data_IF_560232505867
#
_entry.id   IF_560232505867
#
_cell.length_a   1.000
_cell.length_b   1.000
_cell.length_c   1.000
_cell.angle_alpha   90.00
_cell.angle_beta   90.00
_cell.angle_gamma   90.00
#
_symmetry.space_group_name_H-M   'P 1'
#
loop_
_entity.id
_entity.type
_entity.pdbx_description
1 polymer ?
#
# COMPACT_ATOMS: atom_id res chain seq x y z
N UNK A 1 23.93 5.07 32.08
CA UNK A 1 22.53 3.96 31.88
C UNK A 1 22.82 3.39 30.94
N UNK A 2 23.47 1.91 31.56
CA UNK A 2 23.59 0.69 30.66
C UNK A 2 21.77 0.67 30.15
N UNK A 3 21.54 -0.04 28.72
CA UNK A 3 22.79 -0.98 27.62
C UNK A 3 23.02 -0.99 26.39
N UNK A 4 23.83 -0.74 25.54
CA UNK A 4 23.84 -1.33 24.43
C UNK A 4 23.20 -2.68 24.14
N UNK A 5 21.75 -3.03 23.87
CA UNK A 5 20.79 -4.14 24.41
C UNK A 5 20.61 -4.49 22.51
N UNK A 6 22.24 -5.80 22.64
CA UNK A 6 22.63 -6.25 21.22
C UNK A 6 21.48 -7.01 20.45
N UNK A 7 20.98 -6.11 19.38
CA UNK A 7 19.70 -6.77 18.61
C UNK A 7 20.94 -7.71 17.88
N UNK A 8 20.31 -9.03 18.51
CA UNK A 8 20.30 -10.50 17.86
C UNK A 8 20.41 -10.95 16.62
N UNK A 9 18.23 -10.60 17.00
CA UNK A 9 17.14 -10.60 16.17
C UNK A 9 16.38 -10.43 15.29
N UNK A 10 15.50 -10.04 14.60
CA UNK A 10 14.07 -9.38 13.84
C UNK A 10 13.40 -9.50 15.39
N UNK A 11 13.07 -10.31 15.93
CA UNK A 11 11.93 -10.70 16.93
C UNK A 11 12.68 -9.44 18.12
N UNK A 12 13.74 -9.10 18.49
CA UNK A 12 14.52 -8.08 19.48
C UNK A 12 13.85 -6.63 18.52
N UNK A 13 13.89 -6.42 16.87
CA UNK A 13 13.68 -5.55 16.40
C UNK A 13 12.29 -4.90 16.75
N UNK A 14 11.06 -6.01 16.14
CA UNK A 14 9.89 -5.52 16.40
C UNK A 14 9.39 -5.54 17.65
N UNK A 15 9.94 -5.58 18.66
CA UNK A 15 9.74 -4.97 20.29
C UNK A 15 9.93 -3.70 20.39
N UNK A 16 10.57 -3.21 19.22
CA UNK A 16 11.36 -1.70 19.70
C UNK A 16 10.08 -0.48 19.40
N UNK A 17 10.15 0.45 20.07
CA UNK A 17 9.29 1.66 19.94
C UNK A 17 7.89 1.78 18.11
N UNK A 18 7.55 1.79 17.75
CA UNK A 18 7.44 2.31 16.76
C UNK A 18 7.43 3.69 16.25
N UNK A 19 7.55 4.83 16.63
CA UNK A 19 8.29 6.06 17.20
C UNK A 19 9.77 6.16 16.34
N UNK A 20 10.79 4.63 16.57
CA UNK A 20 12.01 4.30 16.07
C UNK A 20 11.80 4.53 14.42
N UNK A 21 10.71 3.91 13.68
CA UNK A 21 10.18 3.95 12.22
C UNK A 21 10.32 5.48 11.52
N UNK A 22 10.01 6.44 12.19
CA UNK A 22 9.68 8.38 12.07
C UNK A 22 10.87 9.20 11.97
N UNK A 23 12.38 8.44 12.48
CA UNK A 23 13.00 9.26 11.99
C UNK A 23 14.18 9.93 10.57
N UNK A 24 13.17 9.19 9.47
CA UNK A 24 13.57 9.20 8.15
C UNK A 24 12.20 9.48 7.51
N UNK A 25 11.21 9.71 8.19
CA UNK A 25 9.70 9.97 7.33
C UNK A 25 9.33 11.53 6.80
N UNK A 26 9.18 11.19 6.07
CA UNK A 26 8.38 12.86 5.53
C UNK A 26 7.26 13.48 6.33
N UNK A 27 7.05 14.41 6.24
CA UNK A 27 5.47 15.39 7.12
C UNK A 27 4.79 14.82 6.24
N UNK A 28 3.17 14.03 6.72
CA UNK A 28 1.93 13.74 6.36
C UNK A 28 1.36 14.19 4.89
N UNK A 29 1.04 14.17 4.06
CA UNK A 29 0.45 14.54 2.85
C UNK A 29 -0.84 14.09 3.12
N UNK A 30 -1.69 15.28 3.28
CA UNK A 30 -3.30 14.79 3.35
C UNK A 30 -3.93 15.67 2.66
N UNK A 31 -5.60 15.06 2.69
CA UNK A 31 -6.49 15.66 1.90
C UNK A 31 -7.50 16.27 3.01
N UNK A 32 -8.60 17.12 2.49
CA UNK A 32 -9.78 17.76 2.68
C UNK A 32 -10.77 16.32 2.86
N UNK A 33 -12.40 16.12 3.53
CA UNK A 33 -13.24 15.18 3.18
C UNK A 33 -14.12 15.48 2.00
N UNK A 34 -13.85 17.05 1.39
CA UNK A 34 -14.66 17.49 0.33
C UNK A 34 -13.50 17.75 -0.87
N UNK A 35 -12.06 17.56 -0.46
CA UNK A 35 -11.42 16.99 -2.26
C UNK A 35 -11.87 16.20 -2.91
N UNK A 36 -12.16 17.23 -4.53
CA UNK A 36 -12.44 15.86 -5.17
C UNK A 36 -11.72 14.98 -5.53
N UNK A 37 -11.77 13.58 -6.27
CA UNK A 37 -11.16 12.50 -6.80
C UNK A 37 -10.12 12.79 -7.64
N UNK A 38 -10.80 14.27 -8.56
CA UNK A 38 -9.48 14.80 -9.42
C UNK A 38 -7.84 15.30 -8.38
N UNK A 39 -8.71 15.98 -8.14
CA UNK A 39 -7.92 16.82 -6.87
C UNK A 39 -6.71 15.87 -6.29
N UNK A 40 -7.10 14.64 -5.47
CA UNK A 40 -6.82 13.44 -5.18
C UNK A 40 -5.97 12.73 -5.59
N UNK A 41 -6.32 12.51 -6.73
CA UNK A 41 -5.36 11.88 -8.03
C UNK A 41 -4.09 13.07 -7.91
N UNK A 42 -4.44 14.40 -8.55
CA UNK A 42 -2.74 15.43 -8.70
C UNK A 42 -2.40 15.26 -7.22
N UNK A 43 -2.56 15.49 -6.27
CA UNK A 43 -1.96 15.23 -4.70
C UNK A 43 -1.41 13.60 -4.98
N UNK A 44 -2.24 12.76 -5.19
CA UNK A 44 -1.39 11.25 -5.55
C UNK A 44 -0.29 11.51 -6.07
N UNK A 45 0.14 11.72 -7.30
CA UNK A 45 0.83 11.96 -8.75
C UNK A 45 1.92 13.00 -8.18
N UNK A 46 1.49 14.22 -7.41
CA UNK A 46 2.29 15.29 -7.03
C UNK A 46 3.34 14.47 -6.01
N UNK A 47 3.15 14.46 -4.99
CA UNK A 47 3.33 13.74 -4.24
C UNK A 47 4.04 12.05 -4.61
N UNK A 48 4.18 11.55 -5.20
CA UNK A 48 4.28 10.07 -5.67
C UNK A 48 3.86 9.34 -4.54
N UNK A 49 2.82 9.58 -3.98
CA UNK A 49 2.28 8.14 -3.41
C UNK A 49 0.55 7.37 -3.99
N UNK A 50 0.76 6.60 -2.81
CA UNK A 50 -0.71 5.54 -3.42
C UNK A 50 -1.17 5.64 -2.13
N UNK A 51 -1.43 6.25 -1.49
CA UNK A 51 -2.44 6.74 -0.42
C UNK A 51 -2.88 7.59 0.20
N UNK A 52 -3.66 8.61 0.62
CA UNK A 52 -3.31 9.82 1.52
C UNK A 52 -4.21 9.68 2.20
N UNK A 53 -4.57 10.10 3.57
CA UNK A 53 -5.57 10.12 4.10
C UNK A 53 -6.08 11.53 4.45
N UNK A 54 -7.64 11.00 4.75
CA UNK A 54 -8.51 12.38 5.04
C UNK A 54 -9.06 12.97 5.94
N UNK A 55 -8.87 13.84 6.01
CA UNK A 55 -9.26 14.43 7.25
C UNK A 55 -10.47 15.51 7.30
N UNK A 56 -11.59 15.18 7.99
CA UNK A 56 -12.64 16.16 8.03
C UNK A 56 -12.52 17.43 9.28
N UNK A 57 -12.49 18.13 8.04
CA UNK A 57 -12.49 19.84 9.19
C UNK A 57 -13.67 19.97 9.68
N UNK A 58 -14.83 19.55 10.00
CA UNK A 58 -15.86 20.06 10.57
C UNK A 58 -15.75 19.13 12.23
N UNK A 59 -15.40 18.13 11.83
CA UNK A 59 -15.12 17.05 13.00
C UNK A 59 -14.23 16.94 13.37
N UNK A 60 -13.12 17.79 13.16
CA UNK A 60 -11.21 18.25 13.05
C UNK A 60 -10.96 16.45 13.73
N UNK A 61 -11.22 15.61 12.62
CA UNK A 61 -10.38 14.52 12.84
C UNK A 61 -10.00 13.64 11.30
N UNK A 62 -9.50 12.79 11.37
CA UNK A 62 -9.05 11.70 10.27
C UNK A 62 -10.43 10.87 10.11
N UNK A 63 -10.78 10.42 8.80
CA UNK A 63 -12.21 9.78 8.82
C UNK A 63 -11.79 8.56 7.97
N UNK A 64 -11.01 8.43 7.28
CA UNK A 64 -10.47 7.39 6.59
C UNK A 64 -8.69 7.66 5.95
N UNK A 65 -8.52 7.08 5.06
CA UNK A 65 -7.37 6.65 4.14
C UNK A 65 -8.22 6.12 2.74
N UNK A 66 -7.76 6.76 1.62
CA UNK A 66 -8.05 6.84 0.38
C UNK A 66 -6.74 6.44 -0.69
N UNK A 67 -6.89 4.97 -1.01
CA UNK A 67 -5.85 4.26 -1.69
C UNK A 67 -6.23 4.27 -3.47
N UNK A 68 -4.89 4.13 -4.00
CA UNK A 68 -4.57 4.30 -5.31
C UNK A 68 -6.01 3.20 -5.67
N UNK A 69 -6.11 1.74 -4.70
CA UNK A 69 -6.85 0.76 -4.91
C UNK A 69 -8.30 1.30 -5.08
N UNK A 70 -8.70 2.10 -4.06
CA UNK A 70 -10.16 2.43 -4.04
C UNK A 70 -10.98 3.17 -5.25
N UNK A 71 -9.92 3.92 -5.66
CA UNK A 71 -10.04 4.33 -7.38
C UNK A 71 -10.13 3.75 -8.45
N UNK A 72 -9.07 2.59 -8.14
CA UNK A 72 -9.39 1.53 -9.09
C UNK A 72 -10.62 0.93 -8.87
N UNK A 73 -11.12 0.08 -8.05
CA UNK A 73 -11.98 -0.48 -7.39
C UNK A 73 -13.25 -0.08 -8.27
N UNK A 74 -13.63 1.69 -7.67
CA UNK A 74 -14.76 2.44 -7.82
C UNK A 74 -14.69 2.88 -9.71
N UNK A 75 -13.40 3.07 -10.48
CA UNK A 75 -13.48 2.56 -11.79
C UNK A 75 -14.05 1.54 -12.43
N UNK A 76 -13.38 0.34 -11.50
CA UNK A 76 -13.68 -1.03 -12.47
C UNK A 76 -14.80 -1.63 -12.08
N UNK A 77 -15.67 -0.97 -11.06
CA UNK A 77 -16.97 -1.71 -10.44
C UNK A 77 -18.23 -0.76 -10.19
N UNK A 78 -17.65 0.49 -9.79
CA UNK A 78 -19.08 1.51 -9.54
C UNK A 78 -19.14 1.91 -10.69
N UNK A 79 -18.90 2.24 -12.14
CA UNK A 79 -19.07 3.34 -13.11
C UNK A 79 -19.74 2.19 -14.14
N UNK A 80 -18.92 0.87 -14.61
CA UNK A 80 -19.43 0.08 -15.40
C UNK A 80 -19.99 -0.93 -14.97
N UNK A 81 -21.61 -1.49 -14.59
CA UNK A 81 -22.07 -2.63 -14.59
C UNK A 81 -21.11 -3.69 -15.88
N UNK A 82 -20.93 -5.00 -15.28
CA UNK A 82 -20.50 -5.74 -15.94
C UNK A 82 -20.59 -6.03 -17.29
N UNK A 83 -21.99 -5.89 -17.61
CA UNK A 83 -22.65 -5.97 -18.91
C UNK A 83 -22.75 -5.16 -19.59
N UNK A 84 -22.57 -3.90 -18.88
CA UNK A 84 -23.57 -2.50 -20.04
C UNK A 84 -21.83 -2.45 -21.02
N UNK A 85 -22.26 -2.02 -22.26
CA UNK A 85 -21.98 -1.54 -23.46
C UNK A 85 -21.15 -0.19 -22.88
N UNK A 86 -20.03 0.02 -22.67
CA UNK A 86 -19.30 1.20 -23.06
C UNK A 86 -19.40 2.20 -24.18
N UNK A 87 -20.39 3.20 -24.35
CA UNK A 87 -20.13 3.77 -25.37
C UNK A 87 -19.29 5.63 -24.87
N UNK A 88 -18.86 6.12 -25.96
CA UNK A 88 -18.10 7.07 -25.78
C UNK A 88 -18.86 8.24 -25.09
N UNK A 89 -20.30 8.60 -25.18
CA UNK A 89 -20.76 9.45 -24.37
C UNK A 89 -21.34 9.19 -22.88
N UNK A 90 -21.56 7.90 -22.73
CA UNK A 90 -21.61 7.09 -21.38
C UNK A 90 -20.08 6.81 -20.78
N UNK A 91 -19.55 7.00 -21.15
CA UNK A 91 -18.01 7.21 -20.58
C UNK A 91 -18.03 8.72 -19.85
N UNK A 92 -18.33 9.39 -21.05
CA UNK A 92 -18.08 10.71 -20.66
C UNK A 92 -19.00 11.60 -19.24
N UNK A 93 -19.58 10.85 -19.12
CA UNK A 93 -20.97 11.09 -18.34
C UNK A 93 -20.52 10.41 -16.82
N UNK A 94 -19.44 9.55 -16.84
CA UNK A 94 -18.92 8.63 -15.96
C UNK A 94 -17.87 9.61 -15.38
N UNK A 95 -16.71 9.85 -16.41
CA UNK A 95 -15.60 10.54 -16.02
C UNK A 95 -16.51 12.21 -15.50
N UNK A 96 -16.95 12.76 -15.48
CA UNK A 96 -17.48 13.78 -15.21
C UNK A 96 -18.18 13.88 -13.32
N UNK A 97 -18.63 12.41 -13.44
CA UNK A 97 -19.34 12.15 -12.26
C UNK A 97 -17.99 11.95 -11.05
N UNK A 98 -17.35 10.84 -11.69
CA UNK A 98 -15.96 10.66 -11.17
C UNK A 98 -15.07 11.92 -10.10
N UNK A 99 -14.98 12.87 -11.55
CA UNK A 99 -14.28 14.16 -11.29
C UNK A 99 -14.63 15.16 -10.34
N UNK A 100 -16.09 14.63 -10.07
CA UNK A 100 -16.55 15.71 -8.96
C UNK A 100 -16.98 15.34 -7.76
N UNK A 101 -16.36 13.84 -7.32
CA UNK A 101 -16.84 13.23 -6.79
C UNK A 101 -15.75 13.79 -5.24
N UNK A 102 -16.56 13.73 -4.28
CA UNK A 102 -15.44 13.75 -3.06
C UNK A 102 -14.81 12.62 -2.36
N UNK A 103 -13.56 12.51 -2.45
CA UNK A 103 -12.45 11.54 -1.71
C UNK A 103 -13.43 10.46 -0.76
N UNK A 104 -13.88 11.52 -0.01
CA UNK A 104 -14.01 10.90 1.49
C UNK A 104 -15.51 9.65 1.05
N UNK A 105 -16.16 9.53 -0.53
CA UNK A 105 -17.22 8.85 -0.70
C UNK A 105 -16.21 7.10 -0.97
N UNK A 106 -14.72 7.60 -1.09
CA UNK A 106 -14.46 6.06 -1.44
C UNK A 106 -13.41 5.65 -0.74
N UNK A 107 -13.53 6.36 0.35
CA UNK A 107 -12.73 5.74 1.89
C UNK A 107 -13.07 3.96 1.64
N UNK A 108 -12.35 3.12 1.72
CA UNK A 108 -12.73 1.57 1.97
C UNK A 108 -13.78 1.12 1.19
N UNK A 109 -13.93 1.52 -0.27
CA UNK A 109 -14.56 0.81 -0.98
C UNK A 109 -14.15 -0.38 -1.60
N UNK A 110 -12.64 -0.47 -1.90
CA UNK A 110 -11.92 -1.89 -2.05
C UNK A 110 -12.15 -2.78 -1.20
N UNK A 111 -12.16 -2.36 0.49
CA UNK A 111 -12.23 -3.39 1.46
C UNK A 111 -13.86 -3.81 1.63
N UNK A 112 -14.95 -3.04 1.84
CA UNK A 112 -16.15 -3.01 1.49
C UNK A 112 -16.38 -4.23 0.49
N UNK A 113 -16.31 -4.00 -0.60
CA UNK A 113 -16.45 -4.72 -2.05
C UNK A 113 -15.68 -6.20 -1.78
N UNK A 114 -14.26 -6.67 -0.89
CA UNK A 114 -13.77 -7.24 -1.21
C UNK A 114 -14.16 -8.03 0.14
N UNK A 115 -14.14 -7.89 1.60
CA UNK A 115 -14.28 -8.51 2.79
C UNK A 115 -16.06 -8.55 2.99
N UNK A 116 -16.66 -7.82 2.46
CA UNK A 116 -17.97 -7.21 2.77
C UNK A 116 -18.63 -6.79 3.76
N UNK A 117 -17.64 -6.53 4.47
CA UNK A 117 -17.81 -5.31 5.15
C UNK A 117 -16.59 -4.20 5.47
N UNK A 118 -17.65 -2.95 5.52
CA UNK A 118 -16.17 -1.47 5.49
C UNK A 118 -15.50 -0.99 6.53
N UNK A 119 -14.55 -0.56 5.95
CA UNK A 119 -12.97 0.01 6.87
C UNK A 119 -12.74 0.71 6.82
N UNK A 120 -12.49 2.00 7.36
CA UNK A 120 -12.52 3.62 6.86
C UNK A 120 -10.40 3.17 6.62
N UNK A 121 -9.50 2.28 6.75
CA UNK A 121 -8.26 1.64 6.71
C UNK A 121 -7.17 2.38 8.02
N UNK A 122 -8.24 3.62 8.47
CA UNK A 122 -7.67 4.40 9.71
C UNK A 122 -6.90 3.61 10.98
N UNK A 123 -5.86 3.50 11.28
CA UNK A 123 -5.66 2.47 12.56
C UNK A 123 -4.35 4.05 13.07
N UNK A 124 -4.60 4.63 14.18
CA UNK A 124 -3.75 5.43 15.17
C UNK A 124 -2.90 5.34 15.70
N UNK A 125 -1.57 4.98 15.88
CA UNK A 125 -1.11 4.62 16.95
C UNK A 125 0.07 5.51 17.74
N UNK A 126 0.14 5.21 19.30
CA UNK A 126 1.32 6.38 19.95
C UNK A 126 2.65 5.85 19.30
N UNK A 127 3.42 6.93 19.07
CA UNK A 127 4.99 6.24 19.01
C UNK A 127 5.97 4.92 20.05
N UNK A 128 5.13 4.93 21.25
CA UNK A 128 5.60 4.19 21.87
C UNK A 128 5.02 2.71 22.16
N UNK A 129 4.24 2.56 21.20
CA UNK A 129 3.56 1.52 20.92
C UNK A 129 4.87 0.25 20.35
N UNK A 130 4.74 -0.93 20.25
CA UNK A 130 5.71 -1.50 19.86
C UNK A 130 5.37 -2.03 18.11
N UNK A 131 6.51 -2.11 17.28
CA UNK A 131 5.97 -2.29 15.80
C UNK A 131 5.72 -3.52 15.62
N UNK A 132 5.92 -4.53 16.26
CA UNK A 132 4.80 -5.56 16.43
C UNK A 132 3.16 -5.26 16.70
N UNK A 133 2.91 -4.49 17.19
CA UNK A 133 1.73 -4.19 17.36
C UNK A 133 1.31 -3.27 16.32
N UNK A 134 1.69 -2.16 15.72
CA UNK A 134 1.69 -1.77 14.79
C UNK A 134 1.31 -2.45 13.44
N UNK A 135 1.80 -4.10 13.22
CA UNK A 135 2.03 -4.67 12.13
C UNK A 135 0.66 -5.43 12.01
N UNK A 136 0.16 -5.61 13.10
CA UNK A 136 -0.92 -6.60 12.86
C UNK A 136 -2.09 -5.71 12.54
N UNK A 137 -2.53 -4.67 12.28
CA UNK A 137 -3.45 -4.28 11.36
C UNK A 137 -3.05 -4.66 9.93
N UNK A 138 -1.80 -4.56 9.77
CA UNK A 138 -1.58 -4.84 8.21
C UNK A 138 -1.12 -6.60 7.88
N UNK A 139 -0.90 -7.31 8.82
CA UNK A 139 -1.41 -8.91 8.62
C UNK A 139 -2.63 -8.84 7.92
N UNK A 140 -3.56 -8.25 8.84
CA UNK A 140 -5.19 -8.31 7.90
C UNK A 140 -5.27 -7.71 6.65
N UNK A 141 -4.19 -6.90 5.98
CA UNK A 141 -4.78 -6.82 4.75
C UNK A 141 -5.02 -5.07 4.74
N UNK A 142 -4.66 -4.80 6.11
CA UNK A 142 -4.61 -2.60 5.56
C UNK A 142 -3.07 -2.53 4.96
N UNK A 143 -2.73 -1.31 4.54
CA UNK A 143 -1.43 -1.29 3.62
C UNK A 143 -0.59 -0.74 4.52
N UNK A 144 -1.59 0.73 5.26
CA UNK A 144 -0.78 1.51 6.15
C UNK A 144 -1.90 1.61 7.59
N UNK A 145 -0.21 2.55 8.20
CA UNK A 145 -1.26 2.81 9.98
C UNK A 145 -0.66 4.64 9.88
N UNK A 146 -1.02 5.45 10.66
CA UNK A 146 -0.49 6.59 11.54
C UNK A 146 0.04 6.55 12.39
N UNK A 147 1.29 7.23 13.00
CA UNK A 147 1.47 7.12 14.14
C UNK A 147 2.17 8.53 14.52
N UNK A 148 1.48 8.82 15.92
CA UNK A 148 1.90 9.86 16.22
C UNK A 148 3.62 10.02 16.31
N UNK A 149 4.01 11.21 15.70
CA UNK A 149 5.26 11.70 16.26
C UNK A 149 5.21 12.34 17.07
N UNK A 150 6.66 12.14 18.33
CA UNK A 150 6.56 13.12 18.92
C UNK A 150 6.87 14.31 18.31
N UNK A 151 6.43 15.82 19.39
CA UNK A 151 7.04 17.30 18.79
C UNK A 151 8.51 17.74 18.97
N UNK A 152 9.10 16.77 18.16
CA UNK A 152 10.85 17.09 18.01
C UNK A 152 10.39 18.04 17.25
N UNK A 153 11.22 19.29 17.96
CA UNK A 153 11.35 20.85 17.63
C UNK A 153 10.47 21.24 16.65
N UNK A 154 9.80 22.64 16.82
CA UNK A 154 9.17 23.26 16.27
C UNK A 154 9.65 23.81 15.19
N UNK A 155 9.70 23.65 13.80
CA UNK A 155 10.71 24.08 12.93
C UNK A 155 10.80 25.82 12.82
N UNK A 156 12.02 26.34 13.37
CA UNK A 156 11.91 27.92 13.40
C UNK A 156 11.90 28.08 11.65
N UNK A 157 11.06 28.33 11.46
CA UNK A 157 10.81 29.26 10.47
C UNK A 157 9.36 30.01 10.32
N UNK A 158 9.64 31.10 9.77
CA UNK A 158 8.66 32.44 9.83
C UNK A 158 7.32 31.50 9.16
N UNK A 159 6.42 31.93 10.03
CA UNK A 159 4.89 31.36 10.04
C UNK A 159 4.08 31.99 9.67
N UNK A 160 4.19 32.23 8.51
CA UNK A 160 3.23 32.56 7.26
C UNK A 160 2.44 31.71 7.07
N UNK A 161 1.39 30.92 7.43
CA UNK A 161 0.06 30.06 7.03
C UNK A 161 0.04 28.95 6.97
N UNK A 162 0.28 28.62 8.33
CA UNK A 162 -0.41 27.37 8.76
C UNK A 162 -1.02 26.99 9.50
N UNK A 163 -1.84 26.16 9.22
CA UNK A 163 -3.45 25.53 10.19
C UNK A 163 -2.97 25.30 11.76
N UNK A 164 -3.40 26.27 12.45
CA UNK A 164 -3.13 25.93 13.93
C UNK A 164 -3.47 24.60 14.05
N UNK A 165 -2.02 23.59 14.65
CA UNK A 165 -2.40 22.62 16.05
C UNK A 165 -2.96 21.47 15.48
N UNK A 166 -2.10 20.37 16.51
CA UNK A 166 -2.50 19.13 16.19
C UNK A 166 -2.03 17.54 15.49
N UNK A 167 -2.25 18.22 13.93
CA UNK A 167 -2.16 17.52 13.18
C UNK A 167 -0.62 16.93 12.30
N UNK A 168 -0.36 17.91 12.38
CA UNK A 168 1.60 17.53 11.81
C UNK A 168 2.34 16.88 12.49
N UNK A 169 2.07 16.26 13.61
CA UNK A 169 2.61 15.55 14.53
C UNK A 169 2.54 13.88 13.73
N UNK A 170 1.77 13.83 12.85
CA UNK A 170 0.88 12.39 12.27
C UNK A 170 2.19 12.12 11.00
N UNK A 171 2.63 10.74 11.31
CA UNK A 171 3.29 10.05 10.03
C UNK A 171 2.67 8.84 9.46
N UNK A 172 2.70 8.49 8.24
CA UNK A 172 2.23 7.36 7.77
C UNK A 172 3.18 6.74 7.82
N UNK A 173 2.82 4.89 8.02
CA UNK A 173 4.16 3.82 8.25
C UNK A 173 3.43 2.91 7.14
N UNK A 174 3.98 1.98 6.49
CA UNK A 174 3.13 0.69 5.34
C UNK A 174 4.55 -0.56 6.24
N UNK A 175 4.06 -1.57 5.73
CA UNK A 175 5.14 -2.81 5.60
C UNK A 175 6.35 -2.31 5.29
N UNK A 176 6.40 -1.89 4.14
CA UNK A 176 7.93 -1.36 3.01
C UNK A 176 8.91 -0.36 4.44
N UNK A 177 8.42 0.25 4.95
CA UNK A 177 9.16 1.15 6.53
C UNK A 177 9.80 0.30 6.76
N UNK A 178 8.82 -0.55 7.40
CA UNK A 178 9.15 -1.83 8.78
C UNK A 178 10.49 -2.99 7.86
N UNK A 179 9.94 -2.90 7.27
CA UNK A 179 11.33 -4.25 5.97
C UNK A 179 12.67 -3.26 6.15
N UNK A 180 11.94 -1.72 5.66
CA UNK A 180 13.19 -0.82 5.36
C UNK A 180 14.42 -0.85 6.93
N UNK A 181 13.49 -0.44 7.64
CA UNK A 181 14.05 -0.58 9.53
C UNK A 181 14.81 -1.75 9.71
N UNK A 182 14.44 -3.09 9.40
CA UNK A 182 15.01 -4.00 9.48
C UNK A 182 16.31 -4.22 8.70
N UNK A 183 16.27 -3.52 7.59
CA UNK A 183 17.38 -3.88 6.49
C UNK A 183 18.23 -3.11 7.09
N UNK A 184 17.93 -1.82 7.81
CA UNK A 184 19.85 -1.31 8.34
C UNK A 184 19.90 -2.11 9.39
N UNK A 185 20.03 -2.99 10.32
CA UNK A 185 20.08 -3.95 10.93
C UNK A 185 20.85 -5.65 10.51
N UNK A 186 21.85 -5.48 9.75
CA UNK A 186 22.03 -6.60 8.91
C UNK A 186 22.58 -7.95 10.05
N UNK A 187 22.53 -7.84 11.40
CA UNK A 187 23.25 -9.01 12.36
C UNK A 187 22.22 -9.42 12.85
N UNK A 188 20.67 -8.98 12.78
CA UNK A 188 19.47 -9.42 12.76
C UNK A 188 18.99 -10.16 12.40
N UNK A 189 19.41 -9.86 10.91
CA UNK A 189 18.62 -10.62 9.72
C UNK A 189 19.39 -11.60 9.42
N UNK A 190 20.33 -12.04 9.74
CA UNK A 190 21.62 -12.86 9.28
C UNK A 190 21.14 -14.46 8.93
N UNK A 191 20.45 -14.78 10.27
CA UNK A 191 19.97 -16.11 10.13
C UNK A 191 18.76 -16.32 8.93
N UNK A 192 18.03 -15.08 8.55
CA UNK A 192 16.82 -14.81 8.00
C UNK A 192 17.19 -15.26 5.94
N UNK A 193 18.84 -14.00 5.97
CA UNK A 193 19.51 -14.14 4.68
C UNK A 193 20.25 -15.45 4.39
N UNK A 194 20.62 -16.10 5.20
CA UNK A 194 21.13 -17.59 5.13
C UNK A 194 19.91 -18.91 4.39
N UNK A 195 18.77 -18.22 4.38
CA UNK A 195 18.17 -19.69 4.29
C UNK A 195 17.17 -19.44 3.38
N UNK A 196 17.30 -20.42 2.05
CA UNK A 196 16.05 -20.38 0.69
C UNK A 196 14.91 -19.72 1.21
N UNK A 197 13.95 -19.93 0.41
CA UNK A 197 12.92 -19.20 0.22
C UNK A 197 12.21 -20.41 1.18
N UNK A 198 12.12 -21.62 0.85
CA UNK A 198 11.41 -22.95 1.28
C UNK A 198 12.07 -23.20 2.34
N UNK A 199 13.35 -23.08 3.23
CA UNK A 199 13.92 -23.47 4.47
C UNK A 199 12.73 -22.02 5.29
N UNK A 200 12.81 -21.09 4.94
CA UNK A 200 11.60 -20.33 5.88
C UNK A 200 10.21 -20.28 5.84
N UNK A 201 9.76 -21.76 5.27
CA UNK A 201 8.78 -21.64 4.40
C UNK A 201 7.87 -21.36 4.01
N UNK A 202 8.46 -19.91 2.92
CA UNK A 202 7.64 -19.09 2.81
C UNK A 202 7.03 -19.86 0.54
N UNK A 203 7.63 -21.15 0.86
CA UNK A 203 7.06 -21.80 -0.29
C UNK A 203 6.33 -22.97 0.24
N UNK A 204 6.33 -23.81 0.87
CA UNK A 204 5.82 -24.78 1.80
C UNK A 204 4.31 -25.41 0.93
N UNK A 205 3.54 -24.21 1.05
CA UNK A 205 2.20 -24.03 0.62
C UNK A 205 1.95 -23.80 -0.77
N UNK A 206 2.95 -24.29 -2.02
CA UNK A 206 2.49 -24.11 -3.31
C UNK A 206 1.22 -24.15 -3.66
N UNK A 207 0.39 -25.35 -3.37
CA UNK A 207 -1.23 -25.28 -3.79
C UNK A 207 -1.92 -24.34 -2.57
N UNK A 208 -1.40 -23.81 -1.99
CA UNK A 208 -2.44 -22.80 -1.58
C UNK A 208 -1.81 -21.04 -2.15
N UNK A 209 -0.58 -20.77 -2.51
CA UNK A 209 0.21 -19.82 -3.21
C UNK A 209 -0.99 -19.47 -4.35
N UNK A 210 -1.84 -18.47 -4.05
CA UNK A 210 -2.96 -18.39 -5.24
C UNK A 210 -2.28 -18.45 -6.43
N UNK A 211 -3.18 -18.80 -7.37
CA UNK A 211 -2.88 -18.84 -8.71
C UNK A 211 -2.26 -17.84 -9.08
N UNK A 212 -1.38 -17.30 -10.02
CA UNK A 212 -0.47 -16.00 -10.64
C UNK A 212 -1.79 -15.84 -10.88
N UNK A 213 -2.10 -14.59 -10.91
CA UNK A 213 -3.16 -13.59 -11.19
C UNK A 213 -2.12 -12.94 -12.56
N UNK A 214 -2.45 -13.68 -13.86
CA UNK A 214 -1.81 -12.75 -15.29
C UNK A 214 -2.86 -12.51 -16.42
N UNK A 215 -2.60 -11.80 -16.75
CA UNK A 215 -3.47 -10.78 -17.75
C UNK A 215 -2.49 -11.00 -19.34
N UNK A 216 -2.93 -11.23 -20.48
CA UNK A 216 -2.38 -11.18 -21.66
C UNK A 216 -2.22 -10.03 -21.98
N UNK A 217 -1.14 -9.15 -23.00
CA UNK A 217 -1.01 -8.24 -23.61
C UNK A 217 -1.90 -7.58 -24.44
N UNK A 218 -2.77 -8.25 -25.03
CA UNK A 218 -3.71 -8.06 -25.88
C UNK A 218 -5.55 -7.83 -25.19
N UNK A 219 -5.38 -7.69 -23.71
CA UNK A 219 -6.30 -7.75 -22.75
C UNK A 219 -6.31 -6.44 -22.12
N UNK A 220 -7.51 -5.48 -22.18
CA UNK A 220 -7.33 -4.38 -21.73
C UNK A 220 -7.11 -3.99 -20.05
N UNK A 221 -6.72 -2.88 -19.83
CA UNK A 221 -6.29 -2.78 -18.57
C UNK A 221 -7.65 -2.69 -17.59
N UNK A 222 -8.60 -2.36 -18.02
CA UNK A 222 -9.96 -2.56 -16.77
C UNK A 222 -10.10 -3.79 -16.81
N UNK A 223 -10.10 -4.62 -17.81
CA UNK A 223 -10.13 -6.56 -17.37
C UNK A 223 -9.02 -6.88 -16.43
N UNK A 224 -7.86 -6.58 -16.56
CA UNK A 224 -6.60 -6.52 -15.89
C UNK A 224 -7.04 -6.30 -14.54
N UNK A 225 -7.51 -5.00 -13.99
CA UNK A 225 -7.97 -4.73 -12.79
C UNK A 225 -9.01 -5.49 -12.28
N UNK A 226 -9.91 -5.63 -13.04
CA UNK A 226 -10.98 -6.72 -12.50
C UNK A 226 -10.48 -7.46 -12.28
N UNK A 227 -9.57 -8.63 -12.58
CA UNK A 227 -9.00 -9.71 -12.36
C UNK A 227 -8.21 -9.53 -11.43
N UNK A 228 -7.42 -8.46 -11.24
CA UNK A 228 -6.55 -8.36 -9.53
C UNK A 228 -7.82 -8.00 -8.47
N UNK A 229 -8.28 -7.72 -8.60
CA UNK A 229 -9.35 -7.31 -7.55
C UNK A 229 -10.17 -8.39 -7.33
N UNK A 230 -10.70 -9.07 -8.27
CA UNK A 230 -11.69 -10.53 -7.88
C UNK A 230 -10.51 -11.96 -7.31
N UNK A 231 -9.50 -11.32 -7.96
CA UNK A 231 -8.97 -12.47 -7.49
C UNK A 231 -7.59 -12.12 -5.91
N UNK A 232 -7.81 -11.00 -5.63
CA UNK A 232 -7.44 -10.55 -4.10
C UNK A 232 -5.90 -10.16 -4.38
N UNK A 233 -5.50 -10.01 -5.24
CA UNK A 233 -3.85 -9.64 -5.83
C UNK A 233 -3.95 -8.39 -5.75
N UNK A 234 -2.79 -7.87 -5.62
CA UNK A 234 -1.98 -6.46 -5.42
C UNK A 234 -1.42 -6.34 -6.96
N UNK A 235 -0.91 -7.12 -7.71
CA UNK A 235 -0.10 -6.99 -8.71
C UNK A 235 -0.80 -8.30 -9.75
N UNK A 236 -0.42 -7.88 -11.26
CA UNK A 236 -0.79 -8.87 -12.43
C UNK A 236 0.95 -9.11 -12.98
N UNK A 237 0.78 -10.08 -13.38
CA UNK A 237 1.55 -10.57 -13.94
C UNK A 237 1.43 -10.46 -15.96
N UNK A 238 2.02 -9.43 -16.78
CA UNK A 238 1.44 -9.82 -17.91
C UNK A 238 2.69 -10.75 -19.17
N UNK A 239 1.52 -11.57 -19.52
CA UNK A 239 2.04 -12.37 -20.34
C UNK A 239 1.97 -12.31 -21.41
N UNK A 240 3.24 -12.76 -22.01
CA UNK A 240 3.43 -11.94 -23.85
C UNK A 240 2.62 -13.69 -24.48
N UNK A 241 2.44 -13.14 -25.74
CA UNK A 241 2.02 -14.42 -26.13
C UNK A 241 2.24 -15.25 -27.00
N UNK A 242 3.75 -15.33 -26.53
CA UNK A 242 5.10 -16.15 -27.70
C UNK A 242 4.98 -17.41 -26.48
N UNK A 243 5.06 -17.23 -25.17
CA UNK A 243 4.47 -18.19 -24.31
C UNK A 243 3.78 -19.11 -24.12
N UNK A 244 3.09 -19.64 -25.55
CA UNK A 244 1.62 -20.48 -25.58
C UNK A 244 1.87 -21.96 -25.03
N UNK A 245 2.96 -22.53 -24.59
CA UNK A 245 3.80 -24.11 -24.55
C UNK A 245 4.44 -24.00 -23.78
N UNK A 246 4.26 -23.21 -22.54
CA UNK A 246 5.21 -23.83 -21.04
C UNK A 246 3.81 -24.19 -20.23
N UNK A 247 3.30 -25.40 -20.08
CA UNK A 247 3.09 -25.95 -18.98
C UNK A 247 3.71 -26.77 -18.47
N UNK A 248 4.00 -26.18 -17.35
CA UNK A 248 5.50 -26.10 -16.06
C UNK A 248 6.25 -25.57 -16.89
N UNK A 249 6.30 -24.53 -15.40
CA UNK A 249 7.62 -23.62 -15.12
C UNK A 249 8.21 -24.40 -14.04
N UNK A 250 9.37 -24.97 -14.41
CA UNK A 250 10.55 -25.82 -14.28
C UNK A 250 11.41 -24.41 -13.22
N UNK A 251 11.67 -24.53 -12.38
CA UNK A 251 12.92 -23.92 -11.56
C UNK A 251 13.69 -24.88 -11.86
N UNK A 252 15.02 -24.21 -12.60
CA UNK A 252 16.17 -24.71 -13.45
C UNK A 252 17.08 -24.95 -12.04
N UNK A 253 17.87 -25.84 -11.61
CA UNK A 253 18.80 -26.16 -10.83
C UNK A 253 20.26 -25.29 -11.32
N UNK A 254 20.61 -24.73 -10.04
CA UNK A 254 22.17 -24.32 -10.50
C UNK A 254 23.23 -24.16 -11.34
N UNK A 255 23.50 -24.41 -12.99
CA UNK A 255 24.43 -25.05 -13.45
C UNK A 255 24.33 -24.21 -15.07
N UNK A 256 23.16 -24.26 -15.41
CA UNK A 256 23.39 -23.54 -16.93
C UNK A 256 22.86 -21.58 -17.01
N UNK A 257 23.48 -21.39 -18.16
CA UNK A 257 23.84 -19.49 -18.60
C UNK A 257 22.79 -19.76 -19.70
N UNK A 258 22.04 -18.79 -18.80
CA UNK A 258 20.89 -17.59 -19.65
C UNK A 258 19.48 -18.21 -20.05
N UNK A 259 18.59 -17.50 -20.68
CA UNK A 259 18.25 -16.12 -19.61
C UNK A 259 16.74 -15.80 -18.89
N UNK A 260 17.37 -14.69 -18.60
CA UNK A 260 16.70 -13.85 -17.11
C UNK A 260 15.39 -12.86 -17.86
N UNK A 261 13.89 -13.29 -17.25
CA UNK A 261 13.24 -12.52 -17.63
C UNK A 261 13.06 -10.96 -16.53
N UNK A 262 13.00 -10.38 -17.76
CA UNK A 262 12.95 -8.77 -17.40
C UNK A 262 11.71 -8.51 -16.03
N UNK A 263 12.27 -8.30 -14.41
CA UNK A 263 10.82 -7.70 -14.44
C UNK A 263 11.11 -5.97 -14.34
N UNK A 264 10.38 -5.59 -15.03
CA UNK A 264 9.74 -3.89 -15.36
C UNK A 264 9.03 -3.65 -13.97
N UNK A 265 9.56 -3.58 -12.78
CA UNK A 265 9.59 -2.42 -11.89
C UNK A 265 10.06 -1.29 -12.01
N UNK A 266 9.25 -0.13 -13.30
CA UNK A 266 9.47 1.06 -12.55
C UNK A 266 8.55 1.65 -11.50
N UNK A 267 9.68 1.14 -10.39
CA UNK A 267 9.55 1.70 -8.92
C UNK A 267 9.24 3.27 -9.64
N UNK A 268 7.90 3.76 -9.26
CA UNK A 268 7.69 5.23 -8.98
C UNK A 268 8.01 5.62 -7.96
#
# INVERSE_FOLDING_TARGET
>A
MSEHEEIKSVADLLKRPAGTLLHAKQHLVEITATTTVVDTLKVLARHNILAVPVYDEEKKEYVGIVHTFDLLVYISFGFFQVEEKVTPESLQVHIDKLRNLPAQELIGIAHLSKAGWWHNGLNVYEPTRSIAEILSPLEGGLERVLVRATPTHRPEGPSDEMHEGHYSALRILSQSDVLRFILTHPRATQELTNKTLGQLGLTSNFNEFQKIVSVRESESALEGFRHMYTQGADAQAIMLATISHVHRLWIVEPGQHKPIAFFVSRIF
#
